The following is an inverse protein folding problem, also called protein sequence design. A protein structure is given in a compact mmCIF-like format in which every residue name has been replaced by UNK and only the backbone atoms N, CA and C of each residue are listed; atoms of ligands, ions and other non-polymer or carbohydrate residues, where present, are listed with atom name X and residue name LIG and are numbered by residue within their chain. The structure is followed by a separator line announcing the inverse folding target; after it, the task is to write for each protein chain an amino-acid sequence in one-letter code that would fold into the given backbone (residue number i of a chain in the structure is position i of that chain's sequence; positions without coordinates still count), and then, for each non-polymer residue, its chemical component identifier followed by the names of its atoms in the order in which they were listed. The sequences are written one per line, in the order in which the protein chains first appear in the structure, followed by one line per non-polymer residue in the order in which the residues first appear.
data_IF_502364875170
#
_entry.id   IF_502364875170
#
_cell.length_a   1.000
_cell.length_b   1.000
_cell.length_c   1.000
_cell.angle_alpha   90.00
_cell.angle_beta   90.00
_cell.angle_gamma   90.00
#
_symmetry.space_group_name_H-M   'P 1'
#
loop_
_entity.id
_entity.type
_entity.pdbx_description
1 polymer ?
#
# COMPACT_ATOMS: atom_id res chain seq x y z
N UNK A 1 9.98 3.32 -13.67
CA UNK A 1 11.06 3.79 -12.80
C UNK A 1 10.87 4.41 -11.76
N UNK A 2 10.31 4.48 -10.38
CA UNK A 2 9.89 5.61 -9.28
C UNK A 2 11.51 6.59 -9.56
N UNK A 3 11.07 8.15 -9.52
CA UNK A 3 11.86 8.77 -9.22
C UNK A 3 13.07 8.62 -7.93
N UNK A 4 14.38 9.11 -7.84
CA UNK A 4 14.57 9.19 -6.61
C UNK A 4 14.50 10.02 -5.59
N UNK A 5 13.34 11.31 -5.89
CA UNK A 5 12.79 11.91 -5.00
C UNK A 5 11.61 11.42 -4.23
N UNK A 6 10.60 10.35 -5.26
CA UNK A 6 9.74 10.17 -4.74
C UNK A 6 10.05 8.50 -3.75
N UNK A 7 11.17 8.36 -4.46
CA UNK A 7 11.92 6.64 -3.35
C UNK A 7 12.14 7.79 -2.12
N UNK A 8 12.49 8.42 -1.62
CA UNK A 8 13.41 9.69 -0.54
C UNK A 8 12.00 9.86 0.32
N UNK A 9 10.87 10.73 -0.25
CA UNK A 9 9.40 10.55 0.50
C UNK A 9 9.02 9.59 1.36
N UNK A 10 8.75 8.36 0.29
CA UNK A 10 8.57 7.46 1.07
C UNK A 10 9.20 6.38 2.00
N UNK A 11 10.56 6.18 1.94
CA UNK A 11 11.34 5.94 2.69
C UNK A 11 10.88 6.67 4.14
N UNK A 12 11.57 8.08 4.08
CA UNK A 12 10.74 8.98 5.07
C UNK A 12 9.54 8.83 5.93
N UNK A 13 8.39 8.47 4.73
CA UNK A 13 7.00 7.83 5.50
C UNK A 13 7.10 6.52 6.31
N UNK A 14 7.88 5.99 5.70
CA UNK A 14 8.58 4.43 5.87
C UNK A 14 8.87 4.62 7.55
N UNK A 15 9.92 5.52 7.68
CA UNK A 15 10.85 6.03 8.81
C UNK A 15 9.48 6.07 10.07
N UNK A 16 9.05 7.03 9.57
CA UNK A 16 8.14 7.77 10.82
C UNK A 16 6.89 7.09 10.92
N UNK A 17 6.67 6.22 10.44
CA UNK A 17 5.41 5.04 10.52
C UNK A 17 5.82 4.13 11.41
N UNK A 18 7.23 3.39 11.44
CA UNK A 18 7.93 2.75 11.72
C UNK A 18 7.89 2.85 13.34
N UNK A 19 8.80 4.42 13.33
CA UNK A 19 9.18 5.05 14.52
C UNK A 19 8.02 5.74 15.18
N UNK A 20 6.58 5.41 15.13
CA UNK A 20 5.77 5.94 15.90
C UNK A 20 5.56 5.09 17.24
N UNK A 21 5.76 5.92 18.11
CA UNK A 21 5.66 4.96 19.79
C UNK A 21 4.58 4.03 20.14
N UNK A 22 5.28 3.38 20.12
CA UNK A 22 4.59 1.64 20.51
C UNK A 22 4.35 1.03 18.97
N UNK A 23 4.89 1.13 17.66
CA UNK A 23 4.31 0.68 16.72
C UNK A 23 5.60 -0.87 16.50
N UNK A 24 6.92 -0.63 16.17
CA UNK A 24 7.44 -1.58 15.43
C UNK A 24 8.99 -1.68 17.10
N UNK A 25 8.99 -2.12 17.66
CA UNK A 25 10.04 -2.91 18.48
C UNK A 25 11.28 -3.57 18.36
N UNK A 26 11.52 -4.09 17.22
CA UNK A 26 11.96 -5.05 16.97
C UNK A 26 11.44 -6.18 16.62
N UNK A 27 12.39 -7.53 16.40
CA UNK A 27 11.38 -9.01 15.76
C UNK A 27 11.50 -8.58 14.40
N UNK A 28 10.59 -9.91 13.73
CA UNK A 28 9.91 -10.23 12.66
C UNK A 28 8.87 -9.00 12.37
N UNK A 29 9.12 -8.29 11.31
CA UNK A 29 8.47 -7.26 10.91
C UNK A 29 7.21 -7.77 10.04
N UNK A 30 5.97 -7.46 10.26
CA UNK A 30 4.68 -7.69 9.92
C UNK A 30 4.17 -6.64 9.34
N UNK A 31 3.90 -6.45 7.70
CA UNK A 31 3.57 -5.75 6.87
C UNK A 31 2.39 -6.28 6.01
N UNK A 32 1.54 -5.24 5.22
CA UNK A 32 1.19 -5.55 4.30
C UNK A 32 0.92 -4.73 2.69
N UNK A 33 0.68 -4.70 2.08
CA UNK A 33 0.91 -4.46 0.82
C UNK A 33 -0.71 -4.76 -0.06
N UNK A 34 -1.16 -3.52 -0.35
CA UNK A 34 -2.59 -3.63 -0.53
C UNK A 34 -2.53 -2.81 -2.38
N UNK A 35 -2.44 -4.31 -3.12
CA UNK A 35 -2.91 -3.64 -4.83
C UNK A 35 -4.26 -3.45 -5.00
N UNK A 36 -4.50 -2.41 -5.45
CA UNK A 36 -6.01 -1.77 -6.67
C UNK A 36 -6.06 -2.48 -7.65
N UNK A 37 -6.52 -3.76 -8.22
CA UNK A 37 -6.63 -4.10 -9.26
C UNK A 37 -7.23 -2.68 -10.24
N UNK A 38 -7.21 -1.79 -10.24
CA UNK A 38 -7.80 -0.89 -10.90
C UNK A 38 -6.24 -0.11 -11.62
N UNK A 39 -5.36 -1.14 -10.84
CA UNK A 39 -3.76 -0.65 -11.74
C UNK A 39 -3.64 -1.56 -12.45
N UNK A 40 -3.14 -1.20 -13.88
CA UNK A 40 -2.50 -3.00 -15.08
C UNK A 40 -1.62 -3.57 -14.32
N UNK A 41 -1.48 -4.29 -14.93
CA UNK A 41 -0.28 -5.32 -14.21
C UNK A 41 1.10 -4.65 -14.49
N UNK A 42 1.55 -4.56 -15.74
CA UNK A 42 2.78 -3.82 -15.92
C UNK A 42 3.41 -2.70 -14.87
N UNK A 43 2.42 -1.72 -14.71
CA UNK A 43 2.13 -0.77 -13.64
C UNK A 43 2.53 -1.18 -12.38
N UNK A 44 1.29 -2.37 -11.87
CA UNK A 44 1.48 -2.98 -10.86
C UNK A 44 3.03 -3.91 -10.29
N UNK A 45 3.11 -4.62 -11.14
CA UNK A 45 4.88 -5.20 -11.10
C UNK A 45 5.81 -4.58 -11.17
N UNK A 46 5.65 -3.11 -11.69
CA UNK A 46 6.76 -2.32 -11.71
C UNK A 46 7.07 -1.39 -10.61
N UNK A 47 5.96 -0.65 -10.14
CA UNK A 47 6.03 -0.07 -8.57
C UNK A 47 6.35 -1.06 -7.32
N UNK A 48 5.39 -2.32 -7.82
CA UNK A 48 5.91 -3.23 -6.58
C UNK A 48 7.28 -3.56 -6.40
N UNK A 49 8.43 -3.58 -7.41
CA UNK A 49 9.38 -4.59 -7.70
C UNK A 49 10.54 -2.90 -7.51
N UNK A 50 9.99 -1.92 -7.47
CA UNK A 50 10.84 -0.80 -7.18
C UNK A 50 10.55 -0.16 -5.58
N UNK A 51 9.34 -0.18 -5.06
CA UNK A 51 9.20 -0.36 -3.82
C UNK A 51 10.07 -0.95 -2.59
N UNK A 52 9.62 -2.53 -3.25
CA UNK A 52 10.72 -3.96 -2.83
C UNK A 52 12.11 -3.90 -2.69
N UNK A 53 12.85 -3.30 -3.99
CA UNK A 53 14.14 -2.88 -4.10
C UNK A 53 14.43 -1.49 -2.98
N UNK A 54 13.60 -0.53 -2.65
CA UNK A 54 13.62 0.33 -2.10
C UNK A 54 13.75 0.16 -0.65
N UNK A 55 12.73 -0.60 -0.44
CA UNK A 55 12.76 -0.97 1.39
C UNK A 55 13.94 -1.71 1.84
N UNK A 56 14.45 -2.82 0.79
CA UNK A 56 15.57 -3.58 1.14
C UNK A 56 16.92 -3.21 1.41
N UNK A 57 16.81 -1.63 0.59
CA UNK A 57 18.24 -0.83 0.28
C UNK A 57 18.33 -0.15 1.59
N UNK A 58 17.24 0.00 2.01
CA UNK A 58 17.06 1.06 2.94
C UNK A 58 17.04 0.63 4.74
N UNK A 59 16.58 -0.35 4.77
CA UNK A 59 16.73 -0.72 6.03
C UNK A 59 16.73 -2.37 6.12
N UNK A 60 18.18 -3.05 6.88
CA UNK A 60 18.26 -4.86 7.13
C UNK A 60 16.62 -5.22 7.25
N UNK A 61 15.85 -4.91 8.25
CA UNK A 61 14.84 -5.06 8.54
C UNK A 61 13.78 -6.03 7.83
N UNK A 62 13.83 -4.91 6.28
CA UNK A 62 12.55 -5.40 5.11
C UNK A 62 13.19 -6.99 4.59
N UNK A 63 14.41 -7.58 5.05
CA UNK A 63 15.25 -8.86 4.56
C UNK A 63 13.96 -10.01 5.27
N UNK A 64 13.65 -9.94 6.17
CA UNK A 64 12.99 -10.99 7.11
C UNK A 64 11.34 -10.20 7.51
N UNK A 65 10.45 -10.18 6.67
CA UNK A 65 9.36 -9.75 6.73
C UNK A 65 8.06 -10.71 6.79
N UNK A 66 6.81 -10.50 7.36
CA UNK A 66 5.76 -11.48 7.21
C UNK A 66 5.08 -10.69 6.73
N UNK A 67 5.07 -10.83 5.33
CA UNK A 67 4.40 -9.91 4.19
C UNK A 67 2.80 -10.54 4.19
N UNK A 68 1.89 -9.66 4.39
CA UNK A 68 0.41 -9.80 3.39
C UNK A 68 0.16 -9.03 2.57
N UNK A 69 -0.51 -9.39 1.72
CA UNK A 69 -0.70 -9.10 0.05
C UNK A 69 -2.29 -9.26 0.10
N UNK A 70 -2.94 -8.43 -0.48
CA UNK A 70 -4.10 -7.68 -0.88
C UNK A 70 -4.74 -7.53 -2.08
N UNK A 71 -4.87 -8.44 -2.92
CA UNK A 71 -5.96 -7.23 -4.16
C UNK A 71 -7.32 -7.48 -3.79
N UNK A 72 -6.98 -5.62 -4.20
CA UNK A 72 -8.53 -4.82 -3.75
C UNK A 72 -9.19 -5.14 -5.11
N UNK A 73 -10.52 -5.90 -5.40
CA UNK A 73 -11.17 -6.27 -6.75
C UNK A 73 -12.19 -5.38 -6.91
N UNK A 74 -13.08 -5.52 -5.87
CA UNK A 74 -14.32 -4.56 -6.07
C UNK A 74 -14.70 -4.44 -4.41
N UNK A 75 -15.98 -3.16 -4.57
CA UNK A 75 -16.48 -3.14 -2.99
C UNK A 75 -16.63 -4.18 -2.26
N UNK A 76 -16.51 -5.43 -2.87
CA UNK A 76 -16.76 -6.67 -1.99
C UNK A 76 -15.82 -7.43 -1.60
N UNK A 77 -14.60 -7.64 -2.64
CA UNK A 77 -14.33 -8.88 -2.93
C UNK A 77 -12.87 -8.28 -2.70
N UNK A 78 -12.08 -9.09 -1.84
CA UNK A 78 -10.56 -8.93 -1.25
C UNK A 78 -10.06 -10.33 -1.21
N UNK A 79 -8.96 -10.38 -2.43
CA UNK A 79 -7.92 -11.64 -2.57
C UNK A 79 -6.60 -11.60 -0.93
N UNK A 80 -6.80 -12.24 -0.77
CA UNK A 80 -5.77 -12.19 0.70
C UNK A 80 -4.84 -13.44 0.60
N UNK A 81 -3.48 -12.83 0.88
CA UNK A 81 -2.36 -14.49 1.17
C UNK A 81 -1.26 -13.53 1.49
N UNK A 82 -0.50 -14.31 2.08
CA UNK A 82 1.53 -14.30 2.48
C UNK A 82 2.37 -14.04 1.37
N UNK A 83 3.00 -13.47 0.94
CA UNK A 83 3.59 -13.97 0.02
C UNK A 83 5.03 -12.87 0.28
N UNK A 84 5.87 -14.16 -0.39
CA UNK A 84 7.26 -13.60 -0.06
C UNK A 84 7.83 -12.36 -0.89
N UNK A 85 8.42 -11.70 -0.44
CA UNK A 85 9.46 -10.21 -0.54
C UNK A 85 9.75 -10.52 -2.86
N UNK A 86 10.54 -11.73 -2.65
CA UNK A 86 10.83 -12.33 -3.74
C UNK A 86 9.95 -12.53 -4.57
N UNK A 87 9.12 -12.86 -4.33
CA UNK A 87 7.82 -13.12 -5.73
C UNK A 87 7.21 -12.01 -6.19
N UNK A 88 7.10 -10.77 -5.26
CA UNK A 88 6.92 -9.89 -5.63
C UNK A 88 8.00 -8.91 -6.31
N UNK A 89 8.91 -9.29 -6.23
CA UNK A 89 10.13 -8.40 -6.64
C UNK A 89 10.62 -9.03 -8.14
N UNK A 90 10.41 -9.89 -8.25
CA UNK A 90 10.68 -10.72 -9.32
C UNK A 90 8.82 -10.67 -10.32
N UNK A 91 8.24 -9.97 -9.64
CA UNK A 91 6.31 -9.41 -10.66
C UNK A 91 5.84 -10.61 -11.13
N UNK A 92 6.35 -11.78 -10.37
CA UNK A 92 5.56 -13.00 -10.42
C UNK A 92 3.98 -13.24 -9.70
N UNK A 93 3.88 -12.44 -8.75
CA UNK A 93 2.57 -12.58 -7.81
C UNK A 93 1.92 -11.71 -9.17
N UNK A 94 2.08 -10.91 -10.22
CA UNK A 94 1.35 -10.34 -11.25
C UNK A 94 0.67 -11.40 -12.42
N UNK A 95 1.35 -12.78 -12.83
CA UNK A 95 1.27 -13.56 -13.54
C UNK A 95 -0.04 -13.96 -13.87
N UNK A 96 -0.74 -13.95 -13.21
CA UNK A 96 -2.32 -14.01 -12.93
C UNK A 96 -3.19 -12.78 -13.01
N UNK A 97 -2.69 -11.68 -12.84
CA UNK A 97 -3.20 -10.35 -12.88
C UNK A 97 -4.11 -10.05 -13.49
N UNK A 98 -5.65 -9.68 -12.90
CA UNK A 98 -7.01 -8.83 -13.64
C UNK A 98 -6.78 -7.60 -13.21
N UNK A 99 -7.20 -6.71 -14.60
CA UNK A 99 -7.44 -5.33 -14.24
C UNK A 99 -8.68 -5.21 -14.08
N UNK A 100 -9.10 -4.63 -12.90
CA UNK A 100 -10.50 -4.74 -12.94
C UNK A 100 -10.66 -2.77 -12.78
N UNK A 101 -11.13 -2.00 -13.55
CA UNK A 101 -11.37 -0.63 -13.76
C UNK A 101 -12.82 -0.11 -12.88
N UNK A 102 -13.56 -0.72 -11.87
CA UNK A 102 -14.63 -0.54 -11.39
C UNK A 102 -14.12 0.73 -10.50
N UNK A 103 -14.62 1.81 -10.47
CA UNK A 103 -14.39 2.66 -8.98
C UNK A 103 -14.89 2.38 -8.20
N UNK A 104 -14.22 1.92 -6.43
CA UNK A 104 -15.20 1.40 -5.65
C UNK A 104 -14.57 2.16 -4.09
N UNK A 105 -15.79 2.28 -3.36
CA UNK A 105 -15.68 2.38 -1.88
C UNK A 105 -14.13 2.14 -1.24
N UNK A 106 -13.54 3.16 -0.84
CA UNK A 106 -12.51 3.02 -0.05
C UNK A 106 -12.93 2.42 1.84
N UNK A 107 -13.91 2.66 2.07
CA UNK A 107 -14.69 2.76 3.48
C UNK A 107 -14.70 1.24 4.08
N UNK A 108 -15.15 0.34 2.81
CA UNK A 108 -15.03 -1.23 2.81
C UNK A 108 -13.20 -1.52 3.33
N UNK A 109 -12.53 -1.23 2.02
CA UNK A 109 -11.06 -1.48 1.74
C UNK A 109 -10.67 -1.30 3.76
N UNK A 110 -10.67 0.08 3.83
CA UNK A 110 -10.48 0.84 5.33
C UNK A 110 -10.66 -0.12 6.67
N UNK A 111 -12.38 -0.46 6.84
CA UNK A 111 -12.73 -1.49 7.29
C UNK A 111 -12.08 -2.94 7.53
N UNK A 112 -11.65 -3.41 6.62
CA UNK A 112 -11.21 -4.49 6.24
C UNK A 112 -9.67 -4.80 7.24
N UNK A 113 -8.81 -3.99 6.68
CA UNK A 113 -7.71 -3.24 7.01
C UNK A 113 -7.51 -2.91 8.39
N UNK A 114 -8.36 -2.20 9.31
CA UNK A 114 -8.55 -1.62 10.34
C UNK A 114 -9.02 -3.53 11.15
N UNK A 115 -9.88 -4.20 10.59
CA UNK A 115 -10.07 -5.53 11.68
C UNK A 115 -9.17 -6.87 11.50
N UNK A 116 -8.44 -6.71 10.19
CA UNK A 116 -7.94 -8.01 9.98
C UNK A 116 -6.57 -7.24 10.43
N UNK A 117 -5.65 -6.26 9.25
CA UNK A 117 -3.79 -5.75 9.74
C UNK A 117 -3.65 -4.55 10.69
N UNK A 118 -4.79 -4.76 11.64
CA UNK A 118 -4.37 -3.84 12.88
C UNK A 118 -2.75 -3.87 13.56
N UNK A 119 -2.19 -5.40 13.25
CA UNK A 119 -0.70 -6.17 14.01
C UNK A 119 0.30 -5.24 12.50
N UNK A 120 0.12 -5.50 11.70
CA UNK A 120 0.47 -4.73 10.56
C UNK A 120 1.43 -3.34 10.87
N UNK A 121 2.63 -3.34 10.77
CA UNK A 121 3.65 -2.12 11.31
C UNK A 121 3.58 -0.90 10.15
N UNK A 122 3.36 -1.59 9.18
CA UNK A 122 3.44 -0.85 7.83
C UNK A 122 2.52 -0.97 6.63
N UNK A 123 1.95 -0.39 6.31
CA UNK A 123 0.57 -0.54 5.04
C UNK A 123 1.30 0.22 4.08
N UNK A 124 1.06 -0.19 2.68
CA UNK A 124 1.20 0.33 1.41
C UNK A 124 -0.33 -0.06 0.90
N UNK A 125 -0.62 1.11 0.10
CA UNK A 125 -1.93 1.19 -0.86
C UNK A 125 -1.42 1.72 -2.13
N UNK A 126 -1.07 0.46 -3.31
CA UNK A 126 -0.48 0.75 -4.24
C UNK A 126 -1.90 0.90 -5.25
N UNK A 127 -2.61 2.26 -6.09
CA UNK A 127 -3.32 2.40 -6.79
C UNK A 127 -3.24 4.10 -7.83
N UNK A 128 -4.45 3.38 -8.62
CA UNK A 128 -4.37 4.80 -9.25
C UNK A 128 -4.86 6.16 -8.98
N UNK A 129 -5.51 5.69 -7.59
CA UNK A 129 -6.63 7.00 -7.06
C UNK A 129 -8.04 6.99 -6.79
N UNK A 130 -8.49 6.32 -8.19
CA UNK A 130 -9.63 6.48 -8.67
C UNK A 130 -11.03 5.20 -7.70
N UNK A 131 -10.85 5.88 -6.30
CA UNK A 131 -11.65 5.20 -5.41
C UNK A 131 -12.43 6.78 -4.78
N UNK A 132 -13.48 6.35 -4.14
CA UNK A 132 -14.36 7.50 -3.33
C UNK A 132 -14.41 6.83 -2.18
N UNK A 133 -14.92 7.99 -1.19
CA UNK A 133 -15.37 7.65 0.29
C UNK A 133 -16.92 7.79 -0.02
N UNK A 134 -17.67 6.41 0.55
CA UNK A 134 -19.05 6.43 0.37
C UNK A 134 -19.45 6.79 1.57
N UNK A 135 -18.86 6.61 2.59
CA UNK A 135 -19.69 7.30 4.13
C UNK A 135 -18.56 8.05 4.94
N UNK A 136 -18.58 9.17 4.81
CA UNK A 136 -17.55 10.58 5.55
C UNK A 136 -17.29 10.29 7.09
N UNK A 137 -19.01 10.12 7.52
CA UNK A 137 -18.71 9.86 8.87
C UNK A 137 -17.79 8.44 9.53
N UNK A 138 -18.14 7.55 8.45
CA UNK A 138 -17.36 6.43 9.22
C UNK A 138 -16.11 5.91 8.66
N UNK A 139 -15.52 6.81 7.85
CA UNK A 139 -13.98 6.60 7.25
C UNK A 139 -13.03 6.77 8.77
N UNK A 140 -13.37 7.77 9.02
CA UNK A 140 -12.44 8.79 10.41
C UNK A 140 -12.55 7.39 11.33
N UNK A 141 -13.31 7.09 11.71
CA UNK A 141 -13.42 5.68 12.55
C UNK A 141 -12.76 4.44 12.02
N UNK A 142 -12.56 4.09 10.71
CA UNK A 142 -11.93 3.01 10.37
C UNK A 142 -10.38 3.40 10.31
N UNK A 143 -10.08 4.85 10.23
CA UNK A 143 -8.64 4.92 10.12
C UNK A 143 -7.75 5.12 11.47
N UNK A 144 -8.75 5.52 12.52
CA UNK A 144 -8.56 5.84 13.94
C UNK A 144 -8.31 4.16 14.56
N UNK A 145 -7.39 4.30 15.66
CA UNK A 145 -6.25 4.60 15.78
C UNK A 145 -4.95 4.45 14.77
N UNK A 146 -5.36 3.31 14.41
CA UNK A 146 -4.00 2.73 13.34
C UNK A 146 -3.64 2.92 12.37
N UNK A 147 -4.61 2.98 11.34
CA UNK A 147 -4.46 3.14 9.86
C UNK A 147 -3.62 4.85 9.54
N UNK A 148 -4.16 5.23 9.85
CA UNK A 148 -3.88 6.81 10.06
C UNK A 148 -2.65 6.74 10.06
N UNK A 149 -2.32 5.97 10.91
CA UNK A 149 -0.61 6.16 11.51
C UNK A 149 0.42 5.17 10.30
N UNK A 150 -0.37 3.95 9.72
CA UNK A 150 0.81 3.50 8.90
C UNK A 150 0.09 2.99 7.91
N UNK A 151 -0.39 3.21 7.20
CA UNK A 151 -0.61 3.68 5.82
C UNK A 151 0.13 4.51 5.13
N UNK A 152 0.48 3.85 4.13
CA UNK A 152 1.35 5.07 3.12
C UNK A 152 0.97 4.70 1.63
N UNK A 153 0.18 5.62 1.48
CA UNK A 153 -0.12 5.31 -0.51
C UNK A 153 0.28 6.06 -1.80
N UNK A 154 0.92 4.81 -2.60
CA UNK A 154 1.52 5.42 -3.39
C UNK A 154 0.56 5.11 -4.87
N UNK A 155 -0.18 6.63 -5.45
CA UNK A 155 -0.96 6.63 -6.10
C UNK A 155 -0.16 7.25 -7.72
N UNK A 156 -0.90 6.58 -8.84
CA UNK A 156 -0.60 7.01 -10.06
C UNK A 156 -0.76 8.29 -10.67
N UNK A 157 -2.03 9.35 -10.37
CA UNK A 157 -3.13 10.25 -11.22
C UNK A 157 -3.67 10.36 -9.55
N UNK A 158 -4.60 10.02 -9.37
CA UNK A 158 -5.41 10.71 -8.33
C UNK A 158 -4.69 10.93 -6.85
N UNK A 159 -4.54 12.17 -6.06
CA UNK A 159 -4.12 12.17 -4.76
C UNK A 159 -5.24 12.67 -4.18
N UNK A 160 -6.01 13.69 -4.32
CA UNK A 160 -7.31 14.60 -3.39
C UNK A 160 -7.90 13.55 -2.09
N UNK A 161 -8.63 12.44 -3.19
CA UNK A 161 -9.11 11.33 -2.17
C UNK A 161 -8.09 10.95 -1.35
N UNK A 162 -7.19 10.36 -1.59
CA UNK A 162 -6.18 9.80 -0.51
C UNK A 162 -5.63 10.68 -0.04
N UNK A 163 -5.12 11.64 -0.05
CA UNK A 163 -4.46 13.09 1.25
C UNK A 163 -6.11 13.06 2.12
N UNK A 164 -7.28 12.68 1.83
CA UNK A 164 -8.12 13.27 2.90
C UNK A 164 -7.64 11.95 3.76
N UNK A 165 -7.80 10.78 3.34
CA UNK A 165 -7.43 9.51 4.26
C UNK A 165 -6.11 9.83 4.71
N UNK A 166 -4.92 10.07 4.06
CA UNK A 166 -3.54 10.51 4.71
C UNK A 166 -2.84 11.49 4.34
N UNK A 167 -1.94 12.05 5.29
CA UNK A 167 -0.87 13.44 4.48
C UNK A 167 0.50 12.03 4.17
N UNK A 168 0.45 10.74 4.38
CA UNK A 168 1.40 10.03 3.72
C UNK A 168 0.93 9.40 2.20
N UNK A 169 0.59 10.13 1.13
CA UNK A 169 0.00 10.14 -0.11
C UNK A 169 1.22 10.87 -1.03
N UNK A 170 1.90 9.60 -2.12
CA UNK A 170 2.79 9.88 -2.96
C UNK A 170 1.87 9.88 -4.04
N UNK A 171 2.29 10.80 -5.07
CA UNK A 171 1.89 10.87 -6.67
C UNK A 171 2.81 9.97 -7.38
N UNK A 172 3.05 9.01 -7.83
CA UNK A 172 3.85 8.13 -9.26
C UNK A 172 3.81 9.20 -10.23
N UNK A 173 4.53 10.54 -10.87
CA UNK A 173 4.22 10.81 -12.10
C UNK A 173 3.99 9.56 -13.48
N UNK A 174 2.96 10.12 -14.30
CA UNK A 174 2.72 9.09 -15.37
C UNK A 174 3.42 8.73 -16.00
N UNK A 175 5.04 9.65 -16.54
CA UNK A 175 6.07 9.08 -17.38
C UNK A 175 7.78 8.42 -16.39
N UNK A 176 6.85 7.89 -15.61
CA UNK A 176 7.45 6.38 -14.47
C UNK A 176 6.77 5.48 -14.61
N UNK A 177 5.68 5.15 -15.24
CA UNK A 177 4.75 4.10 -15.17
C UNK A 177 5.24 3.77 -16.94
N UNK A 178 6.49 2.67 -16.86
CA UNK A 178 6.73 2.38 -18.10
C UNK A 178 5.64 1.78 -19.33
#
# INVERSE_FOLDING_TARGET
MISQVTKLKCMNFVEQVLHVPGNYSGGILEMAIVFDSALDRNTSATLTGDLIKALKAHSPVFRNVLLNTIIWKNGKEMVKSVTPMPILQMGRFFDDWETITEVKPVDELARQLQLFYARSKLIFLLTNGDFFIEHVDNIASYMKPFLEKKLVILTTDKEDTALKLTRRTLLIPPEMIG
#
